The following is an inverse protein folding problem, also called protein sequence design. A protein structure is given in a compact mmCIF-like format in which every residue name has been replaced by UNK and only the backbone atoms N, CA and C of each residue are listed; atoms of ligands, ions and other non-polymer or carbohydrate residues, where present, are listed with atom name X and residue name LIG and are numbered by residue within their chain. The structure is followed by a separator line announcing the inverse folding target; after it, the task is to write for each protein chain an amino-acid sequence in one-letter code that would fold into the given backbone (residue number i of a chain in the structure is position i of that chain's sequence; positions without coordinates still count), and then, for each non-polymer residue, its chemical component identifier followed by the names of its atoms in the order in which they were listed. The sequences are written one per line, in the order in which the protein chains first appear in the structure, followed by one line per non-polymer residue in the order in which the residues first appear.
data_IF_155958288747
#
_entry.id   IF_155958288747
#
_cell.length_a   1.000
_cell.length_b   1.000
_cell.length_c   1.000
_cell.angle_alpha   90.00
_cell.angle_beta   90.00
_cell.angle_gamma   90.00
#
_symmetry.space_group_name_H-M   'P 1'
#
loop_
_entity.id
_entity.type
_entity.pdbx_description
1 polymer ?
#
# COMPACT_ATOMS: atom_id res chain seq x y z
N UNK A 1 16.34 27.64 -16.99
CA UNK A 1 15.56 26.67 -17.13
C UNK A 1 15.50 25.20 -16.53
N UNK A 2 15.35 24.64 -15.35
CA UNK A 2 15.82 23.29 -14.35
C UNK A 2 15.27 22.39 -15.60
N UNK A 3 15.82 21.63 -16.31
CA UNK A 3 15.49 20.32 -16.54
C UNK A 3 14.54 19.51 -15.56
N UNK A 4 13.24 18.99 -16.68
CA UNK A 4 12.53 17.96 -15.57
C UNK A 4 13.02 16.84 -15.84
N UNK A 5 13.79 16.47 -14.72
CA UNK A 5 13.59 14.96 -14.77
C UNK A 5 12.40 14.03 -14.74
N UNK A 6 12.66 13.42 -16.27
CA UNK A 6 11.73 12.71 -16.75
C UNK A 6 12.17 11.40 -16.54
N UNK A 7 11.40 10.64 -16.10
CA UNK A 7 11.42 8.75 -15.80
C UNK A 7 11.80 8.54 -16.84
N UNK A 8 12.58 7.46 -17.42
CA UNK A 8 12.14 6.79 -18.45
C UNK A 8 11.95 4.79 -18.17
N UNK A 9 10.55 5.27 -18.00
CA UNK A 9 9.52 3.69 -17.58
C UNK A 9 9.69 2.92 -18.56
N UNK A 10 10.07 2.98 -20.02
CA UNK A 10 9.26 2.33 -21.17
C UNK A 10 7.90 1.88 -21.05
N UNK A 11 7.05 2.96 -20.72
CA UNK A 11 5.87 3.02 -20.66
C UNK A 11 4.67 2.51 -19.48
N UNK A 12 5.53 2.43 -18.17
CA UNK A 12 4.67 2.11 -16.98
C UNK A 12 4.59 2.38 -15.77
N UNK A 13 3.56 3.14 -15.39
CA UNK A 13 2.73 4.31 -14.18
C UNK A 13 3.71 5.40 -14.18
N UNK A 14 3.15 6.70 -13.93
CA UNK A 14 2.87 7.30 -12.71
C UNK A 14 4.17 8.37 -13.26
N UNK A 15 4.69 8.46 -14.58
CA UNK A 15 5.80 9.42 -15.12
C UNK A 15 5.97 10.66 -14.53
N UNK A 16 4.86 11.37 -13.65
CA UNK A 16 4.27 12.72 -13.49
C UNK A 16 4.46 12.44 -11.84
N UNK A 17 5.71 13.89 -11.44
CA UNK A 17 4.93 14.03 -9.72
C UNK A 17 3.72 14.30 -9.55
N UNK A 18 3.13 14.09 -8.53
CA UNK A 18 2.30 13.90 -8.20
C UNK A 18 1.21 15.65 -8.16
N UNK A 19 0.38 15.46 -8.74
CA UNK A 19 0.01 17.00 -8.09
C UNK A 19 -0.55 17.37 -6.77
N UNK A 20 -0.80 18.58 -6.45
CA UNK A 20 -0.69 19.19 -4.96
C UNK A 20 -2.22 18.78 -4.96
N UNK A 21 -3.35 18.49 -5.60
CA UNK A 21 -4.68 18.11 -5.51
C UNK A 21 -4.57 16.46 -4.90
N UNK A 22 -3.64 15.74 -5.89
CA UNK A 22 -3.12 14.44 -5.54
C UNK A 22 -2.66 14.33 -4.17
N UNK A 23 -1.86 14.91 -3.82
CA UNK A 23 -1.31 14.95 -2.30
C UNK A 23 -2.46 15.38 -1.37
N UNK A 24 -3.34 16.13 -1.56
CA UNK A 24 -4.17 17.02 -0.72
C UNK A 24 -4.93 15.61 -0.46
N UNK A 25 -5.65 15.17 -1.50
CA UNK A 25 -6.26 13.80 -1.51
C UNK A 25 -6.34 12.62 -0.70
N UNK A 26 -4.70 12.51 -0.86
CA UNK A 26 -4.05 11.26 -0.24
C UNK A 26 -3.85 11.62 1.38
N UNK A 27 -3.29 13.33 1.94
CA UNK A 27 -3.64 13.53 2.87
C UNK A 27 -4.73 13.59 3.78
N UNK A 28 -5.81 14.07 3.14
CA UNK A 28 -7.39 13.87 3.67
C UNK A 28 -8.06 11.96 3.83
N UNK A 29 -6.96 11.70 3.29
CA UNK A 29 -7.35 10.09 3.70
C UNK A 29 -6.67 9.45 4.36
N UNK A 30 -5.23 9.57 4.16
CA UNK A 30 -4.17 9.92 5.85
C UNK A 30 -5.11 10.12 7.16
N UNK A 31 -5.38 11.18 6.99
CA UNK A 31 -6.19 12.07 8.28
C UNK A 31 -7.59 11.18 8.67
N UNK A 32 -8.47 10.40 7.64
CA UNK A 32 -9.38 8.95 8.03
C UNK A 32 -8.73 8.34 8.85
N UNK A 33 -7.89 7.57 7.97
CA UNK A 33 -7.37 6.56 8.69
C UNK A 33 -6.33 6.59 10.29
N UNK A 34 -5.67 7.79 10.52
CA UNK A 34 -5.88 8.04 11.92
C UNK A 34 -6.35 8.08 12.75
N UNK A 35 -7.46 8.64 12.60
CA UNK A 35 -8.38 9.61 13.33
C UNK A 35 -9.03 7.83 13.98
N UNK A 36 -8.95 7.21 13.54
CA UNK A 36 -9.54 5.18 14.37
C UNK A 36 -8.20 4.86 14.19
N UNK A 37 -6.46 5.13 14.27
CA UNK A 37 -5.58 4.39 15.05
C UNK A 37 -5.03 4.66 15.85
N UNK A 38 -3.96 4.19 16.42
CA UNK A 38 -4.01 4.56 18.02
C UNK A 38 -2.99 5.96 18.02
N UNK A 39 -2.14 5.74 16.73
CA UNK A 39 -1.30 7.28 17.27
C UNK A 39 -1.12 7.77 15.37
N UNK A 40 -0.83 9.06 15.01
CA UNK A 40 -0.52 9.34 13.97
C UNK A 40 0.64 8.83 13.44
N UNK A 41 0.74 8.62 11.85
CA UNK A 41 2.08 8.12 11.45
C UNK A 41 3.18 9.40 11.46
N UNK A 42 4.19 9.04 11.79
CA UNK A 42 5.18 9.75 12.37
C UNK A 42 5.90 10.69 11.32
N UNK A 43 6.32 10.27 10.40
CA UNK A 43 6.69 10.93 9.36
C UNK A 43 6.29 10.65 7.61
N UNK A 44 5.69 11.78 6.85
CA UNK A 44 5.05 10.95 5.18
C UNK A 44 6.16 12.08 4.49
N UNK A 45 6.75 11.17 3.57
CA UNK A 45 7.75 11.75 2.48
C UNK A 45 6.94 11.20 1.18
N UNK A 46 6.86 12.45 0.39
CA UNK A 46 7.08 12.70 -0.69
C UNK A 46 8.16 12.22 -1.66
N UNK A 47 8.41 11.36 -2.37
CA UNK A 47 9.39 10.66 -3.18
C UNK A 47 8.84 10.48 -4.34
N UNK A 48 7.98 11.94 -4.96
CA UNK A 48 7.14 11.15 -6.42
C UNK A 48 8.10 12.11 -7.00
N UNK A 49 9.59 12.63 -7.06
CA UNK A 49 10.26 12.98 -7.63
C UNK A 49 11.74 12.38 -7.64
N UNK A 50 11.68 11.08 -6.46
CA UNK A 50 12.66 10.17 -6.78
C UNK A 50 12.38 8.86 -7.26
N UNK A 51 12.83 7.83 -7.68
CA UNK A 51 12.69 6.81 -8.38
C UNK A 51 12.71 5.73 -7.12
N UNK A 52 11.54 6.08 -6.17
CA UNK A 52 11.70 5.33 -4.98
C UNK A 52 9.68 5.44 -4.92
N UNK A 53 9.27 4.20 -4.12
CA UNK A 53 7.54 3.65 -4.18
C UNK A 53 7.36 3.60 -3.01
N UNK A 54 5.86 3.46 -3.41
CA UNK A 54 4.99 3.74 -2.13
C UNK A 54 5.64 2.98 -1.16
N UNK A 55 5.81 3.47 0.30
CA UNK A 55 6.05 2.06 1.39
C UNK A 55 6.18 2.45 2.45
N UNK A 56 5.73 1.91 3.84
CA UNK A 56 6.05 2.08 5.01
C UNK A 56 7.14 1.20 5.60
N UNK A 57 8.07 2.25 6.15
CA UNK A 57 9.29 1.53 7.34
C UNK A 57 8.81 2.03 8.62
N UNK A 58 9.26 0.50 9.27
CA UNK A 58 8.58 0.42 10.72
C UNK A 58 9.47 1.24 11.66
N UNK A 59 11.09 0.90 11.13
CA UNK A 59 12.35 1.88 11.83
C UNK A 59 12.38 3.43 11.91
N UNK A 60 11.77 4.13 11.16
CA UNK A 60 11.41 5.33 11.24
C UNK A 60 10.01 5.92 11.35
N UNK A 61 9.39 4.69 11.42
CA UNK A 61 7.68 5.24 11.06
C UNK A 61 7.50 6.16 9.96
N UNK A 62 8.13 5.72 8.55
CA UNK A 62 7.76 6.34 7.63
C UNK A 62 7.23 5.86 6.44
N UNK A 63 5.88 6.51 5.89
CA UNK A 63 5.60 6.65 4.34
C UNK A 63 5.90 7.50 4.22
N UNK A 64 6.83 6.63 3.06
CA UNK A 64 6.96 7.22 1.69
C UNK A 64 6.34 7.05 0.63
N UNK A 65 5.54 8.21 -0.01
CA UNK A 65 4.60 8.06 -1.24
C UNK A 65 5.27 8.50 -2.51
N UNK A 66 5.44 7.74 -3.55
CA UNK A 66 6.21 7.92 -4.62
C UNK A 66 4.66 8.06 -5.57
N UNK A 67 5.04 7.79 -6.86
CA UNK A 67 3.98 8.33 -8.39
C UNK A 67 3.63 6.60 -8.39
N UNK A 68 3.77 5.80 -7.88
CA UNK A 68 3.48 4.06 -7.52
C UNK A 68 2.22 4.75 -6.85
N UNK A 69 1.80 5.00 -6.19
CA UNK A 69 0.58 5.21 -5.76
C UNK A 69 -0.48 5.25 -6.63
N UNK A 70 -0.44 5.89 -7.45
CA UNK A 70 -1.38 6.38 -8.54
C UNK A 70 -1.92 4.80 -9.55
N UNK A 71 -3.21 4.62 -9.52
CA UNK A 71 -3.60 3.74 -10.82
C UNK A 71 -3.01 3.53 -11.91
N UNK A 72 -2.61 2.71 -12.55
CA UNK A 72 -2.40 3.03 -14.69
C UNK A 72 -3.52 3.35 -15.18
N UNK A 73 -3.17 4.66 -15.85
CA UNK A 73 -4.44 4.78 -16.95
C UNK A 73 -4.23 3.40 -18.05
N UNK A 74 -4.01 2.90 -18.18
CA UNK A 74 -3.60 1.93 -19.01
C UNK A 74 -3.29 0.55 -18.69
N UNK A 75 -3.74 -0.45 -18.58
CA UNK A 75 -3.05 -1.90 -17.88
C UNK A 75 -2.32 -2.62 -19.73
N UNK A 76 -1.57 -2.49 -19.48
CA UNK A 76 -0.79 -2.69 -20.81
C UNK A 76 0.56 -3.88 -20.32
N UNK A 77 -0.23 -5.12 -20.33
CA UNK A 77 0.32 -6.45 -20.00
C UNK A 77 0.13 -7.07 -18.83
N UNK A 78 0.11 -8.40 -18.84
CA UNK A 78 0.22 -9.29 -17.45
C UNK A 78 1.58 -9.56 -17.22
N UNK A 79 2.14 -9.21 -16.46
CA UNK A 79 3.37 -9.35 -15.92
C UNK A 79 3.73 -9.24 -14.64
N UNK A 80 5.02 -9.79 -13.51
CA UNK A 80 4.83 -9.93 -12.16
C UNK A 80 5.96 -9.06 -11.70
N UNK A 81 5.29 -7.37 -11.40
CA UNK A 81 5.46 -6.48 -11.00
C UNK A 81 4.49 -5.51 -10.13
N UNK A 82 4.42 -6.18 -8.61
CA UNK A 82 3.67 -5.73 -7.80
C UNK A 82 2.24 -5.31 -7.86
N UNK A 83 1.57 -6.02 -6.67
CA UNK A 83 -0.03 -5.59 -6.60
C UNK A 83 -0.31 -4.41 -6.95
N UNK A 84 0.52 -3.09 -6.54
CA UNK A 84 -0.13 -1.82 -6.47
C UNK A 84 -0.44 -1.46 -7.87
N UNK A 85 -0.19 -2.26 -8.84
CA UNK A 85 -1.05 -2.65 -10.26
C UNK A 85 -2.18 -2.68 -10.93
N UNK A 86 -2.88 -2.72 -9.74
CA UNK A 86 -4.25 -3.12 -9.86
C UNK A 86 -5.04 -2.21 -8.50
N UNK A 87 -4.37 -1.88 -7.57
CA UNK A 87 -5.43 -0.78 -6.60
C UNK A 87 -5.32 0.70 -7.06
N UNK A 88 -6.23 0.78 -6.27
CA UNK A 88 -6.18 2.76 -6.29
C UNK A 88 -5.38 3.14 -5.36
N UNK A 89 -5.01 4.21 -5.78
CA UNK A 89 -4.14 5.10 -4.76
C UNK A 89 -4.92 4.80 -2.79
N UNK A 90 -6.07 5.28 -2.75
CA UNK A 90 -6.59 4.92 -1.63
C UNK A 90 -6.33 3.28 -0.85
N UNK A 91 -6.49 2.44 -1.87
CA UNK A 91 -6.26 0.90 -1.30
C UNK A 91 -4.53 0.90 -1.31
N UNK A 92 -3.95 1.45 -1.93
CA UNK A 92 -2.13 1.59 -1.84
C UNK A 92 -2.18 2.39 -0.54
N UNK A 93 -2.48 3.30 -0.26
CA UNK A 93 -2.18 4.31 1.01
C UNK A 93 -2.81 3.33 2.26
N UNK A 94 -3.87 2.63 2.23
CA UNK A 94 -4.47 1.20 3.26
C UNK A 94 -3.58 0.28 3.57
N UNK A 95 -2.96 -0.18 2.34
CA UNK A 95 -2.17 -1.23 2.50
C UNK A 95 -1.04 -1.14 3.30
N UNK A 96 -0.15 0.49 3.32
CA UNK A 96 1.06 0.99 3.93
C UNK A 96 0.72 1.05 5.26
N UNK A 97 -0.47 1.79 5.82
CA UNK A 97 -0.58 2.09 6.99
C UNK A 97 -1.66 1.54 7.87
N UNK A 98 -3.29 0.66 7.69
CA UNK A 98 -3.50 -0.17 7.99
C UNK A 98 -3.25 -1.71 7.78
N UNK A 99 -2.69 -1.94 6.69
CA UNK A 99 -1.86 -3.02 6.48
C UNK A 99 -0.19 -3.32 7.62
N UNK A 100 0.65 -2.61 6.79
CA UNK A 100 2.09 -2.92 7.62
C UNK A 100 2.01 -2.07 8.94
N UNK A 101 2.04 -0.68 8.74
CA UNK A 101 1.82 0.42 10.05
C UNK A 101 1.29 -0.13 11.49
N UNK A 102 -0.20 -0.67 11.02
CA UNK A 102 -0.70 -1.03 12.75
C UNK A 102 -0.57 -1.75 13.18
N UNK A 103 0.10 -3.70 12.14
CA UNK A 103 0.52 -4.27 12.26
C UNK A 103 2.36 -4.10 13.23
N UNK A 104 2.78 -3.15 12.80
CA UNK A 104 4.19 -3.23 13.49
C UNK A 104 3.79 -2.22 14.69
N UNK A 105 3.25 -1.52 14.85
CA UNK A 105 2.89 -0.91 16.23
C UNK A 105 2.53 -2.11 17.31
N UNK A 106 1.44 -3.07 16.59
CA UNK A 106 1.62 -4.66 17.80
C UNK A 106 2.38 -5.23 17.80
N UNK A 107 3.65 -5.14 17.32
CA UNK A 107 5.19 -6.08 16.96
C UNK A 107 4.51 -7.47 16.21
N UNK A 108 3.59 -7.66 15.36
CA UNK A 108 2.96 -8.48 14.45
C UNK A 108 3.34 -8.20 13.27
N UNK A 109 4.63 -7.68 12.96
CA UNK A 109 5.30 -7.99 11.54
C UNK A 109 6.02 -9.39 11.30
N UNK A 110 5.60 -9.66 9.65
CA UNK A 110 5.94 -11.02 9.59
C UNK A 110 7.81 -10.94 8.63
N UNK A 111 8.41 -11.80 9.18
CA UNK A 111 9.49 -11.99 8.59
C UNK A 111 9.77 -12.63 7.24
N UNK A 112 8.91 -13.23 6.34
CA UNK A 112 8.22 -13.92 5.33
C UNK A 112 7.46 -13.05 4.53
N UNK A 113 8.12 -12.26 3.45
CA UNK A 113 7.52 -11.25 2.31
C UNK A 113 6.37 -11.39 1.97
N UNK A 114 5.74 -12.99 1.71
CA UNK A 114 4.70 -13.62 0.96
C UNK A 114 3.35 -13.01 2.40
N UNK A 115 3.97 -13.55 3.77
CA UNK A 115 3.08 -13.65 4.77
C UNK A 115 3.14 -12.16 5.31
N UNK A 116 4.06 -11.36 5.38
CA UNK A 116 4.01 -9.68 5.93
C UNK A 116 2.70 -9.06 4.23
N UNK A 117 2.78 -8.92 3.03
CA UNK A 117 2.26 -8.35 2.39
C UNK A 117 0.88 -8.82 2.06
N UNK A 118 0.66 -10.20 2.43
CA UNK A 118 -0.70 -10.90 2.79
C UNK A 118 -1.23 -10.14 3.78
N UNK A 119 -0.80 -10.25 5.21
CA UNK A 119 -1.78 -9.60 6.58
C UNK A 119 -1.81 -8.26 6.07
N UNK A 120 -0.70 -7.83 5.77
CA UNK A 120 -1.29 -5.78 4.97
C UNK A 120 -2.43 -5.98 4.25
N UNK A 121 -2.31 -6.72 3.02
CA UNK A 121 -3.40 -6.75 2.23
C UNK A 121 -4.81 -6.93 2.51
N UNK A 122 -4.93 -7.92 3.53
CA UNK A 122 -6.00 -8.42 4.08
C UNK A 122 -6.32 -7.87 5.48
N UNK A 123 -5.55 -6.86 6.01
CA UNK A 123 -5.54 -5.92 7.57
C UNK A 123 -6.13 -4.89 6.20
N UNK A 124 -5.68 -3.96 5.72
CA UNK A 124 -6.33 -2.98 4.70
C UNK A 124 -8.13 -3.36 4.13
N UNK A 125 -8.18 -4.16 3.67
CA UNK A 125 -9.17 -4.65 3.15
C UNK A 125 -10.57 -4.91 4.47
N UNK A 126 -10.12 -5.03 5.37
CA UNK A 126 -10.97 -5.76 6.72
C UNK A 126 -11.94 -4.06 7.31
N UNK A 127 -10.35 -3.65 7.56
CA UNK A 127 -9.99 -2.32 8.62
C UNK A 127 -9.88 -1.18 7.75
N UNK A 128 -10.01 -0.88 7.01
CA UNK A 128 -9.43 0.64 6.16
C UNK A 128 -10.87 1.25 6.06
N UNK A 129 -10.98 2.57 6.52
CA UNK A 129 -11.88 3.41 6.43
C UNK A 129 -12.15 4.04 4.97
N UNK A 130 -13.70 4.06 4.96
CA UNK A 130 -13.87 4.64 2.92
C UNK A 130 -13.34 4.24 1.63
N UNK A 131 -13.15 2.83 1.88
CA UNK A 131 -13.00 1.76 1.04
C UNK A 131 -14.21 0.92 0.23
N UNK A 132 -14.33 1.46 -1.09
CA UNK A 132 -15.21 0.73 -1.88
C UNK A 132 -15.18 -1.05 -1.68
N UNK A 133 -16.30 -1.81 -1.90
CA UNK A 133 -16.40 -3.41 -1.97
C UNK A 133 -15.51 -4.13 -2.79
N UNK A 134 -15.46 -2.83 -3.86
CA UNK A 134 -14.40 -3.53 -5.49
C UNK A 134 -13.19 -2.91 -4.82
N UNK A 135 -13.03 -2.34 -3.83
CA UNK A 135 -11.52 -2.20 -3.25
C UNK A 135 -10.97 -3.21 -2.53
N UNK A 136 -11.65 -3.42 -1.43
CA UNK A 136 -11.64 -4.24 -0.39
C UNK A 136 -11.33 -5.80 -0.70
N UNK A 137 -12.45 -6.11 -1.76
CA UNK A 137 -12.63 -7.80 -2.82
C UNK A 137 -11.06 -7.57 -3.50
N UNK A 138 -10.82 -6.47 -3.91
CA UNK A 138 -9.04 -6.55 -4.93
C UNK A 138 -8.14 -6.87 -3.52
N UNK A 139 -8.04 -5.80 -2.61
CA UNK A 139 -6.94 -5.92 -1.30
C UNK A 139 -7.18 -7.86 -1.09
N UNK A 140 -8.19 -8.35 -0.71
CA UNK A 140 -8.10 -9.72 -0.17
C UNK A 140 -7.92 -10.61 -1.16
N UNK A 141 -8.40 -10.42 -2.43
CA UNK A 141 -7.82 -11.48 -3.73
C UNK A 141 -6.13 -11.09 -3.64
N UNK A 142 -5.66 -9.97 -3.49
CA UNK A 142 -4.58 -9.91 -3.46
C UNK A 142 -4.09 -10.72 -2.11
N UNK A 143 -4.43 -10.45 -1.30
CA UNK A 143 -3.42 -11.05 0.10
C UNK A 143 -3.78 -12.52 -0.32
N UNK A 144 -4.39 -13.39 -0.61
CA UNK A 144 -5.40 -15.05 -1.25
C UNK A 144 -3.75 -15.41 -1.71
N UNK A 145 -3.98 -14.50 -3.23
CA UNK A 145 -3.01 -14.65 -4.07
C UNK A 145 -1.37 -14.74 -3.84
N UNK A 146 -0.90 -13.89 -2.80
CA UNK A 146 0.20 -13.50 -2.12
C UNK A 146 0.40 -14.59 -1.52
N UNK A 147 -0.28 -15.26 -0.75
CA UNK A 147 -0.10 -16.81 0.04
C UNK A 147 -0.23 -17.60 -0.89
N UNK A 148 -1.06 -18.04 -2.23
CA UNK A 148 -0.96 -18.93 -3.13
C UNK A 148 0.27 -19.04 -3.94
N UNK A 149 0.89 -17.85 -4.38
CA UNK A 149 2.40 -18.14 -4.90
C UNK A 149 3.38 -18.58 -3.93
N UNK A 150 3.00 -18.11 -2.70
CA UNK A 150 4.09 -19.00 -1.61
C UNK A 150 3.52 -20.41 -1.49
N UNK A 151 2.41 -21.45 -2.04
CA UNK A 151 1.71 -22.40 -1.77
C UNK A 151 1.29 -22.38 -0.01
N UNK A 152 0.95 -21.57 0.22
CA UNK A 152 -0.13 -21.49 1.49
C UNK A 152 -1.46 -21.36 1.18
N UNK A 153 -2.09 -21.83 2.49
CA UNK A 153 -4.07 -21.38 2.65
C UNK A 153 -4.03 -20.27 3.27
N UNK A 154 -4.46 -19.66 3.36
CA UNK A 154 -4.58 -18.82 4.69
C UNK A 154 -5.19 -19.42 5.49
N UNK A 155 -5.92 -20.86 6.17
CA UNK A 155 -6.03 -21.52 6.54
C UNK A 155 -4.99 -21.84 7.84
N UNK A 156 -3.86 -21.99 7.21
CA UNK A 156 -3.14 -22.58 7.82
C UNK A 156 -1.83 -21.37 8.11
N UNK A 157 -2.12 -20.17 8.48
CA UNK A 157 -1.73 -19.31 8.31
C UNK A 157 -2.17 -17.69 9.61
N UNK A 158 -3.56 -18.24 9.34
CA UNK A 158 -4.46 -17.11 9.64
C UNK A 158 -4.62 -16.97 11.57
N UNK A 159 -3.48 -17.72 12.23
CA UNK A 159 -3.54 -17.83 13.31
C UNK A 159 -2.66 -17.17 13.44
N UNK A 160 -1.54 -16.85 12.58
CA UNK A 160 0.14 -15.82 13.10
C UNK A 160 -0.14 -14.52 12.37
N UNK A 161 -1.32 -14.65 11.29
CA UNK A 161 -1.44 -13.33 11.06
C UNK A 161 -2.46 -12.55 11.67
N UNK A 162 -2.10 -10.68 12.31
CA UNK A 162 -2.58 -10.02 12.68
C UNK A 162 -3.85 -9.49 11.95
N UNK A 163 -4.68 -10.37 12.09
CA UNK A 163 -6.11 -9.80 10.64
C UNK A 163 -7.47 -10.13 11.12
N UNK A 164 -7.61 -10.14 12.69
CA UNK A 164 -8.88 -10.27 13.24
C UNK A 164 -9.14 -9.08 14.04
N UNK A 165 -8.52 -8.37 14.32
CA UNK A 165 -8.70 -6.89 14.68
C UNK A 165 -8.07 -5.91 14.75
N UNK A 166 -8.15 -4.74 14.73
CA UNK A 166 -7.62 -3.09 14.65
C UNK A 166 -7.06 -2.98 15.65
#
# INVERSE_FOLDING_TARGET
MKDKYQVDTGGLRGELPLTDSQKERILKYIKLIESGAPSKVGVIRWVDDKELNTAYSPGFDLLNIGTDVMPVIQPKRQGTLTANTRLTWKSSIAHELVGHREAALKGNTQLETPLEEAQASIRAARFSPFLSYTERYTLLRDGIARLYRANLKIRQVKNILDINSR
#
